data_IF_323556031199
#
_entry.id   IF_323556031199
#
_cell.length_a   1.000
_cell.length_b   1.000
_cell.length_c   1.000
_cell.angle_alpha   90.00
_cell.angle_beta   90.00
_cell.angle_gamma   90.00
#
_symmetry.space_group_name_H-M   'P 1'
#
loop_
_entity.id
_entity.type
_entity.pdbx_description
1 polymer ?
#
# COMPACT_ATOMS: atom_id res chain seq x y z
N UNK A 1 -20.38 11.20 38.07
CA UNK A 1 -18.99 11.32 36.97
C UNK A 1 -19.33 10.05 35.63
N UNK A 2 -19.86 8.65 35.80
CA UNK A 2 -20.59 8.44 34.82
C UNK A 2 -22.04 8.77 33.79
N UNK A 3 -22.82 9.03 34.47
CA UNK A 3 -23.87 9.52 34.34
C UNK A 3 -23.64 10.45 33.13
N UNK A 4 -22.84 11.88 33.54
CA UNK A 4 -22.51 12.75 32.38
C UNK A 4 -21.96 12.78 31.68
N UNK A 5 -21.12 11.47 31.06
CA UNK A 5 -20.59 11.14 29.96
C UNK A 5 -21.42 10.81 28.89
N UNK A 6 -22.67 10.00 28.72
CA UNK A 6 -23.53 9.42 28.24
C UNK A 6 -24.43 10.94 27.12
N UNK A 7 -24.52 11.92 27.28
CA UNK A 7 -24.72 12.86 26.34
C UNK A 7 -23.93 13.03 25.23
N UNK A 8 -22.36 13.09 25.89
CA UNK A 8 -21.59 13.11 24.95
C UNK A 8 -20.82 11.93 24.07
N UNK A 9 -21.32 10.72 24.71
CA UNK A 9 -21.23 9.35 24.20
C UNK A 9 -21.82 9.21 23.12
N UNK A 10 -23.48 9.98 23.16
CA UNK A 10 -24.03 9.56 22.48
C UNK A 10 -23.91 10.08 21.22
N UNK A 11 -23.74 11.35 21.46
CA UNK A 11 -23.03 12.85 19.70
C UNK A 11 -21.89 12.00 19.41
N UNK A 12 -21.29 11.67 20.18
CA UNK A 12 -20.27 11.12 19.13
C UNK A 12 -20.32 9.56 18.46
N UNK A 13 -21.31 8.71 18.82
CA UNK A 13 -21.37 7.77 18.01
C UNK A 13 -22.57 8.15 16.89
N UNK A 14 -23.41 8.70 16.93
CA UNK A 14 -24.15 9.83 15.95
C UNK A 14 -23.47 10.29 15.08
N UNK A 15 -22.38 11.05 15.72
CA UNK A 15 -21.16 12.04 14.65
C UNK A 15 -20.59 10.80 13.77
N UNK A 16 -20.21 9.67 14.25
CA UNK A 16 -19.48 8.25 13.78
C UNK A 16 -20.21 7.55 12.48
N UNK A 17 -21.51 7.51 13.28
CA UNK A 17 -22.68 7.25 12.21
C UNK A 17 -22.80 7.91 10.63
N UNK A 18 -23.09 8.97 10.77
CA UNK A 18 -23.01 9.44 10.12
C UNK A 18 -21.70 9.88 8.95
N UNK A 19 -20.51 9.62 9.60
CA UNK A 19 -19.19 9.83 9.15
C UNK A 19 -19.05 8.79 8.11
N UNK A 20 -19.84 7.63 8.85
CA UNK A 20 -19.14 5.92 8.14
C UNK A 20 -20.16 5.80 7.06
N UNK A 21 -21.22 6.53 7.39
CA UNK A 21 -22.60 6.61 6.04
C UNK A 21 -22.29 7.05 5.05
N UNK A 22 -21.80 8.20 5.12
CA UNK A 22 -21.09 9.06 3.71
C UNK A 22 -20.25 8.29 2.97
N UNK A 23 -19.13 7.61 4.15
CA UNK A 23 -17.89 7.10 3.70
C UNK A 23 -17.94 5.81 2.58
N UNK A 24 -19.37 4.96 3.21
CA UNK A 24 -19.58 3.93 2.27
C UNK A 24 -20.19 4.19 1.26
N UNK A 25 -21.11 5.46 0.97
CA UNK A 25 -21.50 5.73 -0.44
C UNK A 25 -20.56 6.15 -1.10
N UNK A 26 -19.93 6.65 -0.44
CA UNK A 26 -18.27 7.45 -1.88
C UNK A 26 -17.33 6.23 -2.32
N UNK A 27 -17.40 4.89 -1.05
CA UNK A 27 -16.68 4.04 -1.59
C UNK A 27 -17.94 3.14 -2.65
N UNK A 28 -19.40 3.13 -2.40
CA UNK A 28 -19.74 2.53 -3.39
C UNK A 28 -19.86 2.75 -4.88
N UNK A 29 -19.33 4.23 -5.07
CA UNK A 29 -19.32 5.14 -6.40
C UNK A 29 -17.88 4.39 -6.60
N UNK A 30 -17.30 4.47 -6.04
CA UNK A 30 -15.47 4.61 -6.68
C UNK A 30 -15.15 3.14 -6.86
N UNK A 31 -15.82 2.00 -6.01
CA UNK A 31 -15.94 0.54 -6.33
C UNK A 31 -16.25 0.32 -7.73
N UNK A 32 -17.19 1.40 -8.20
CA UNK A 32 -17.78 1.29 -9.71
C UNK A 32 -16.93 1.35 -10.97
N UNK A 33 -15.99 2.10 -10.18
CA UNK A 33 -14.41 2.66 -11.07
C UNK A 33 -13.13 1.49 -11.41
N UNK A 34 -13.66 0.30 -10.36
CA UNK A 34 -12.50 -0.61 -10.37
C UNK A 34 -12.66 -1.30 -12.43
N UNK A 35 -13.95 -1.79 -12.65
CA UNK A 35 -13.69 -2.45 -13.83
C UNK A 35 -13.16 -1.98 -14.64
N UNK A 36 -13.60 -0.87 -14.69
CA UNK A 36 -12.37 0.37 -16.14
C UNK A 36 -10.66 -0.13 -16.21
N UNK A 37 -10.69 0.27 -14.66
CA UNK A 37 -9.10 -0.14 -14.31
C UNK A 37 -8.40 -1.17 -15.22
N UNK A 38 -9.57 -2.63 -14.35
CA UNK A 38 -8.59 -3.91 -14.76
C UNK A 38 -8.94 -4.31 -15.95
N UNK A 39 -10.28 -3.22 -17.04
CA UNK A 39 -10.13 -3.22 -18.49
C UNK A 39 -8.92 -3.16 -18.81
N UNK A 40 -8.70 -2.16 -18.45
CA UNK A 40 -7.28 -0.96 -19.24
C UNK A 40 -5.81 -1.83 -18.72
N UNK A 41 -5.90 -2.53 -17.56
CA UNK A 41 -4.76 -3.46 -17.20
C UNK A 41 -4.98 -4.57 -17.90
N UNK A 42 -5.98 -5.06 -18.33
CA UNK A 42 -5.75 -6.54 -19.12
C UNK A 42 -5.26 -6.35 -20.33
N UNK A 43 -6.00 -4.87 -21.19
CA UNK A 43 -5.75 -4.94 -22.18
C UNK A 43 -4.08 -4.51 -22.91
N UNK A 44 -3.57 -4.05 -21.89
CA UNK A 44 -2.45 -3.78 -22.19
C UNK A 44 -1.08 -3.61 -21.46
N UNK A 45 -1.22 -4.68 -20.58
CA UNK A 45 -0.10 -5.40 -19.10
C UNK A 45 -0.96 -6.65 -19.64
N UNK A 46 0.62 -7.58 -19.30
CA UNK A 46 0.78 -8.84 -18.73
C UNK A 46 -0.31 -9.35 -17.62
N UNK A 47 -0.18 -10.53 -17.70
CA UNK A 47 -1.41 -11.21 -16.64
C UNK A 47 -0.54 -10.78 -14.87
N UNK A 48 0.26 -11.08 -15.12
CA UNK A 48 1.09 -10.63 -14.01
C UNK A 48 0.81 -9.36 -13.17
N UNK A 49 0.34 -8.48 -13.95
CA UNK A 49 0.52 -7.52 -13.35
C UNK A 49 -0.81 -6.69 -12.74
N UNK A 50 -1.77 -7.73 -13.00
CA UNK A 50 -3.04 -7.47 -13.15
C UNK A 50 -3.91 -8.96 -12.32
N UNK A 51 -3.80 -9.59 -12.47
CA UNK A 51 -4.13 -11.60 -12.17
C UNK A 51 -4.94 -11.31 -10.69
N UNK A 52 -3.36 -10.58 -9.58
CA UNK A 52 -4.58 -10.49 -8.55
C UNK A 52 -4.94 -9.71 -8.14
N UNK A 53 -5.53 -8.44 -8.67
CA UNK A 53 -6.86 -7.50 -8.54
C UNK A 53 -8.05 -8.44 -9.24
N UNK A 54 -8.14 -9.67 -9.93
CA UNK A 54 -9.41 -9.86 -10.36
C UNK A 54 -10.49 -9.70 -9.64
N UNK A 55 -10.27 -9.78 -7.90
CA UNK A 55 -11.34 -10.27 -7.18
C UNK A 55 -11.72 -9.08 -6.68
N UNK A 56 -10.78 -7.83 -6.20
CA UNK A 56 -11.19 -6.57 -6.32
C UNK A 56 -12.44 -5.76 -5.91
N UNK A 57 -13.24 -6.28 -7.27
CA UNK A 57 -14.56 -5.09 -7.62
C UNK A 57 -15.49 -6.13 -6.76
N UNK A 58 -15.49 -7.70 -6.40
CA UNK A 58 -16.34 -8.32 -5.86
C UNK A 58 -16.37 -7.85 -4.31
N UNK A 59 -14.81 -8.35 -4.13
CA UNK A 59 -14.87 -8.21 -2.81
C UNK A 59 -14.93 -6.72 -1.98
N UNK A 60 -15.11 -5.53 -2.73
CA UNK A 60 -15.11 -4.21 -2.29
C UNK A 60 -16.62 -4.03 -1.97
N UNK A 61 -17.51 -4.70 -3.20
CA UNK A 61 -18.95 -4.74 -3.14
C UNK A 61 -19.21 -5.32 -1.78
N UNK A 62 -19.00 -6.73 -1.56
CA UNK A 62 -19.05 -7.43 -0.30
C UNK A 62 -18.73 -6.61 0.85
N UNK A 63 -17.35 -6.51 1.09
CA UNK A 63 -17.42 -5.43 2.17
C UNK A 63 -17.86 -3.99 2.67
N UNK A 64 -18.48 -3.51 1.43
CA UNK A 64 -19.37 -2.42 1.73
C UNK A 64 -20.95 -2.77 1.66
N UNK A 65 -21.06 -4.07 1.10
CA UNK A 65 -22.79 -4.54 1.56
C UNK A 65 -22.73 -4.64 3.49
N UNK A 66 -21.49 -4.97 3.71
CA UNK A 66 -21.49 -6.09 4.96
C UNK A 66 -21.09 -4.73 6.01
N UNK A 67 -20.36 -3.27 5.81
CA UNK A 67 -20.60 -2.21 5.85
C UNK A 67 -21.56 -1.49 6.27
N UNK A 68 -22.48 -1.46 5.55
CA UNK A 68 -23.93 -1.10 5.64
C UNK A 68 -24.70 -1.39 6.54
N UNK A 69 -24.78 -2.92 6.35
CA UNK A 69 -25.65 -3.73 7.46
C UNK A 69 -24.81 -3.67 8.98
N UNK A 70 -24.16 -3.27 8.84
CA UNK A 70 -23.31 -3.14 10.74
C UNK A 70 -23.23 -2.01 10.81
N UNK A 71 -23.72 -1.26 9.75
CA UNK A 71 -24.23 0.66 10.49
C UNK A 71 -25.36 0.03 10.90
N UNK A 72 -26.37 -0.62 10.43
CA UNK A 72 -27.64 -0.61 10.75
C UNK A 72 -28.05 -1.07 12.03
N UNK A 73 -26.83 -2.35 12.24
CA UNK A 73 -27.00 -2.90 13.61
C UNK A 73 -26.39 -1.66 14.68
N UNK A 74 -25.28 -0.71 14.34
CA UNK A 74 -25.09 -0.24 15.06
C UNK A 74 -25.64 1.30 15.57
N UNK A 75 -26.76 1.58 14.44
CA UNK A 75 -28.07 2.22 14.93
C UNK A 75 -28.62 1.87 15.69
N UNK A 76 -29.50 0.62 15.56
CA UNK A 76 -30.02 -0.06 16.54
C UNK A 76 -29.59 -0.28 17.85
N UNK A 77 -28.17 -0.64 18.37
CA UNK A 77 -26.89 -0.61 19.28
C UNK A 77 -27.88 0.71 19.71
N UNK A 78 -27.19 1.76 18.79
CA UNK A 78 -27.54 3.15 19.81
C UNK A 78 -28.80 3.83 20.18
N UNK A 79 -29.79 3.54 19.19
CA UNK A 79 -31.39 3.38 19.66
C UNK A 79 -31.44 2.47 21.23
N UNK A 80 -30.86 1.76 20.98
CA UNK A 80 -31.42 0.52 22.27
C UNK A 80 -30.34 0.98 23.54
N UNK A 81 -29.31 2.08 23.57
CA UNK A 81 -28.49 2.55 24.85
C UNK A 81 -27.31 1.24 25.00
N UNK A 82 -26.97 0.50 23.83
CA UNK A 82 -26.35 -0.42 24.13
C UNK A 82 -24.82 -0.54 23.53
N UNK A 83 -24.25 1.14 24.21
CA UNK A 83 -22.95 1.56 24.20
C UNK A 83 -21.72 0.65 23.59
N UNK A 84 -21.30 -0.42 23.90
CA UNK A 84 -20.39 -0.77 23.75
C UNK A 84 -20.42 -1.59 22.58
N UNK A 85 -21.95 -2.03 22.46
CA UNK A 85 -22.39 -2.92 21.20
C UNK A 85 -22.26 -1.85 20.04
N UNK A 86 -22.38 -0.48 20.07
CA UNK A 86 -22.45 0.14 18.63
C UNK A 86 -21.20 0.78 19.05
N UNK A 87 -20.33 0.69 19.99
CA UNK A 87 -19.22 0.94 19.28
C UNK A 87 -18.39 0.32 18.72
N UNK A 88 -18.18 -1.43 18.54
CA UNK A 88 -17.66 -2.34 18.29
C UNK A 88 -18.12 -2.21 16.80
N UNK A 89 -19.25 -2.29 16.56
CA UNK A 89 -19.84 -2.13 15.30
C UNK A 89 -19.29 -1.50 14.69
N UNK A 90 -19.12 0.18 14.93
CA UNK A 90 -18.41 0.89 14.43
C UNK A 90 -16.95 1.01 14.27
N UNK A 91 -16.64 0.41 14.87
CA UNK A 91 -14.92 -0.05 14.50
C UNK A 91 -14.91 -1.06 13.65
N UNK A 92 -16.04 -2.09 13.29
CA UNK A 92 -16.23 -2.93 12.58
C UNK A 92 -16.27 -2.76 10.99
N UNK A 93 -17.21 -1.31 11.43
CA UNK A 93 -17.48 -0.99 9.88
C UNK A 93 -16.05 0.46 9.39
N UNK A 94 -15.40 0.73 10.21
CA UNK A 94 -14.29 1.56 10.20
C UNK A 94 -13.31 0.66 9.29
N UNK A 95 -12.88 -0.39 9.91
CA UNK A 95 -11.76 -1.47 9.34
C UNK A 95 -12.77 -2.17 8.01
N UNK A 96 -13.96 -2.61 7.54
CA UNK A 96 -14.26 -3.02 6.44
C UNK A 96 -13.65 -1.65 4.72
N UNK A 97 -14.53 -0.72 5.67
CA UNK A 97 -14.57 0.68 4.27
C UNK A 97 -12.76 1.32 4.51
N UNK A 98 -12.10 0.88 5.69
CA UNK A 98 -10.53 0.95 5.40
C UNK A 98 -9.90 0.08 4.06
N UNK A 99 -9.97 -0.77 4.69
CA UNK A 99 -9.86 -2.57 3.54
C UNK A 99 -9.90 -2.26 2.59
N UNK A 100 -11.57 -1.94 2.06
CA UNK A 100 -11.91 -1.17 0.86
C UNK A 100 -11.35 -0.14 0.42
N UNK A 101 -11.30 0.68 0.65
CA UNK A 101 -10.75 2.32 0.36
C UNK A 101 -9.35 1.68 -0.09
N UNK A 102 -8.30 1.33 0.52
CA UNK A 102 -7.13 0.48 0.31
C UNK A 102 -7.20 -0.60 -1.40
N UNK A 103 -7.63 -1.41 -1.06
CA UNK A 103 -7.44 -2.16 -2.15
C UNK A 103 -8.10 -1.96 -3.73
N UNK A 104 -8.93 -1.09 -3.61
CA UNK A 104 -9.92 0.19 -4.71
C UNK A 104 -9.11 1.32 -5.25
N UNK A 105 -7.84 1.64 -3.93
CA UNK A 105 -6.77 3.00 -4.70
C UNK A 105 -5.61 1.81 -5.06
N UNK A 106 -5.36 1.11 -4.57
CA UNK A 106 -4.20 0.42 -4.93
C UNK A 106 -4.34 -0.27 -6.95
N UNK A 107 -5.35 -0.55 -6.83
CA UNK A 107 -5.70 -1.13 -8.53
C UNK A 107 -5.99 -0.05 -9.36
N UNK A 108 -6.37 1.63 -9.14
CA UNK A 108 -5.90 2.75 -9.43
C UNK A 108 -4.43 3.07 -9.68
N UNK A 109 -3.89 3.01 -8.50
CA UNK A 109 -2.12 3.24 -8.36
C UNK A 109 -1.69 2.74 -9.38
N UNK A 110 -2.27 1.24 -9.27
CA UNK A 110 -0.80 0.22 -10.19
C UNK A 110 -0.84 0.43 -11.34
N UNK A 111 -2.26 0.40 -12.56
CA UNK A 111 -2.78 1.25 -13.38
C UNK A 111 -1.82 2.50 -13.51
N UNK A 112 -1.84 3.64 -12.46
CA UNK A 112 -1.03 4.97 -12.85
C UNK A 112 0.46 4.51 -13.11
N UNK A 113 1.13 3.61 -12.21
CA UNK A 113 2.32 3.23 -12.07
C UNK A 113 2.94 2.42 -13.11
N UNK A 114 2.01 1.46 -13.20
CA UNK A 114 2.75 0.60 -14.96
C UNK A 114 2.54 1.89 -16.06
N UNK A 115 1.09 2.62 -16.13
CA UNK A 115 2.01 3.78 -17.30
C UNK A 115 2.88 4.38 -17.33
N UNK A 116 3.35 5.18 -16.09
CA UNK A 116 4.35 5.43 -16.01
C UNK A 116 5.97 4.47 -16.52
N UNK A 117 5.76 3.65 -16.06
CA UNK A 117 6.74 2.75 -16.28
C UNK A 117 7.10 1.92 -17.44
N UNK A 118 5.62 2.18 -18.43
CA UNK A 118 6.02 1.47 -19.21
C UNK A 118 6.24 2.58 -20.41
N UNK A 119 6.07 3.46 -19.85
CA UNK A 119 6.38 4.97 -20.95
C UNK A 119 7.90 5.31 -20.62
N UNK A 120 8.52 5.10 -19.48
CA UNK A 120 10.14 5.50 -18.98
C UNK A 120 10.57 4.72 -17.99
N UNK A 121 10.83 3.70 -18.09
CA UNK A 121 11.57 2.50 -17.45
C UNK A 121 12.86 3.27 -16.72
N UNK A 122 13.65 4.19 -17.49
CA UNK A 122 14.62 4.73 -17.16
C UNK A 122 14.83 5.46 -15.77
N UNK A 123 13.65 5.99 -15.43
CA UNK A 123 13.61 6.95 -14.54
C UNK A 123 13.55 6.40 -12.90
N UNK A 124 13.18 5.03 -12.97
CA UNK A 124 13.16 3.90 -11.78
C UNK A 124 14.39 3.31 -11.81
N UNK A 125 15.14 3.00 -13.06
CA UNK A 125 16.37 2.23 -13.09
C UNK A 125 17.56 3.21 -12.68
N UNK A 126 17.50 4.70 -12.90
CA UNK A 126 18.27 5.46 -12.62
C UNK A 126 18.16 5.65 -11.16
N UNK A 127 16.81 5.75 -10.65
CA UNK A 127 16.59 6.05 -8.90
C UNK A 127 17.30 4.42 -8.30
N UNK A 128 17.15 3.68 -8.99
CA UNK A 128 17.48 2.69 -7.93
C UNK A 128 19.15 2.93 -7.91
N UNK A 129 19.85 2.38 -9.26
CA UNK A 129 21.35 2.82 -9.38
C UNK A 129 21.48 4.11 -8.33
N UNK A 130 21.26 5.10 -8.42
CA UNK A 130 21.73 6.41 -7.47
C UNK A 130 21.58 5.86 -5.79
N UNK A 131 20.45 5.18 -5.77
CA UNK A 131 20.10 4.58 -3.74
C UNK A 131 21.58 3.65 -3.83
N UNK A 132 21.66 2.85 -4.65
CA UNK A 132 23.20 1.65 -4.94
C UNK A 132 24.31 2.49 -4.15
N UNK A 133 24.74 3.52 -5.12
CA UNK A 133 25.85 3.95 -5.59
C UNK A 133 26.17 4.81 -4.12
N UNK A 134 25.02 5.48 -3.61
CA UNK A 134 25.76 6.28 -2.79
C UNK A 134 25.33 5.85 -1.43
N UNK A 135 24.64 4.17 -0.94
CA UNK A 135 25.10 3.50 -0.17
C UNK A 135 26.16 2.69 0.32
N UNK A 136 27.24 2.44 -1.28
CA UNK A 136 28.29 1.44 -1.41
C UNK A 136 29.31 2.82 -1.21
N UNK A 137 29.00 3.91 -1.59
CA UNK A 137 29.76 5.15 -0.62
C UNK A 137 30.28 5.52 -0.05
N UNK A 138 28.66 5.73 1.45
CA UNK A 138 28.58 5.49 2.35
C UNK A 138 29.16 4.79 2.97
N UNK A 139 29.45 2.83 2.54
CA UNK A 139 29.94 2.03 3.27
C UNK A 139 31.80 1.85 3.24
N UNK A 140 31.74 2.59 2.19
CA UNK A 140 33.47 3.10 1.94
C UNK A 140 34.12 4.47 2.58
N UNK A 141 32.99 5.19 3.44
CA UNK A 141 33.44 6.23 3.85
C UNK A 141 34.29 6.03 4.63
N UNK A 142 35.66 6.46 4.64
CA UNK A 142 36.70 6.53 6.12
C UNK A 142 37.15 4.82 6.12
N UNK A 143 37.55 4.07 4.57
CA UNK A 143 37.84 3.08 4.82
C UNK A 143 38.36 2.94 3.53
N UNK A 144 39.93 1.69 3.43
CA UNK A 144 40.09 1.14 2.35
C UNK A 144 39.34 -0.01 1.51
N UNK A 145 38.55 -0.89 2.64
CA UNK A 145 37.92 -1.93 2.26
C UNK A 145 36.38 -1.85 3.01
N UNK A 146 35.64 -2.28 2.67
CA UNK A 146 34.11 -2.34 3.14
C UNK A 146 33.47 -3.97 3.76
N UNK A 147 32.99 -3.31 5.18
CA UNK A 147 32.89 -4.44 5.88
C UNK A 147 31.78 -5.59 4.86
N UNK A 148 32.16 -6.62 5.12
CA UNK A 148 31.21 -7.51 4.01
C UNK A 148 29.66 -7.74 4.60
N UNK A 149 29.55 -7.41 5.75
CA UNK A 149 28.10 -7.27 6.05
C UNK A 149 27.45 -6.23 5.53
N UNK A 150 28.11 -4.99 5.09
CA UNK A 150 27.69 -3.73 4.16
C UNK A 150 27.82 -4.40 2.89
N UNK A 151 29.11 -4.85 2.51
CA UNK A 151 28.95 -4.79 0.89
C UNK A 151 28.47 -5.97 0.26
N UNK A 152 28.17 -7.18 0.91
CA UNK A 152 27.32 -7.94 0.30
C UNK A 152 25.86 -7.89 -0.38
N UNK A 153 25.52 -7.49 0.63
CA UNK A 153 24.07 -6.88 -0.23
C UNK A 153 23.94 -5.99 -0.85
N UNK A 154 24.84 -4.69 -1.06
CA UNK A 154 24.70 -3.99 -1.97
C UNK A 154 25.22 -4.56 -3.23
N UNK A 155 26.28 -5.45 -3.25
CA UNK A 155 26.29 -5.87 -4.51
C UNK A 155 25.72 -6.83 -5.39
N UNK A 156 24.78 -7.73 -3.84
CA UNK A 156 23.60 -8.98 -4.77
C UNK A 156 22.54 -7.80 -5.36
N UNK A 157 22.18 -6.11 -4.64
CA UNK A 157 21.14 -5.41 -5.11
C UNK A 157 21.89 -5.00 -6.79
N UNK A 158 22.90 -4.84 -6.87
CA UNK A 158 23.18 -4.54 -8.00
C UNK A 158 23.02 -5.75 -9.46
N UNK A 159 23.55 -7.18 -8.93
CA UNK A 159 23.29 -7.82 -9.69
C UNK A 159 21.51 -7.84 -9.82
N UNK A 160 20.59 -7.79 -8.80
CA UNK A 160 19.10 -7.76 -8.61
C UNK A 160 18.63 -6.81 -9.62
N UNK A 161 19.01 -5.42 -9.36
CA UNK A 161 18.58 -5.01 -10.54
C UNK A 161 19.14 -4.68 -11.78
N UNK A 162 20.35 -5.37 -12.27
CA UNK A 162 20.92 -6.08 -13.86
C UNK A 162 19.69 -6.88 -14.23
N UNK A 163 18.98 -7.85 -13.46
CA UNK A 163 18.41 -9.03 -13.76
C UNK A 163 16.86 -8.66 -14.02
N UNK A 164 16.56 -7.06 -13.25
CA UNK A 164 15.31 -6.96 -13.32
C UNK A 164 15.10 -5.78 -14.64
N UNK A 165 16.36 -5.02 -15.25
CA UNK A 165 16.52 -4.43 -16.31
C UNK A 165 16.21 -5.39 -17.82
N UNK A 166 17.17 -6.49 -17.19
CA UNK A 166 17.03 -7.63 -18.27
C UNK A 166 15.87 -7.80 -18.75
N UNK A 167 15.01 -8.11 -17.98
CA UNK A 167 13.57 -8.83 -17.52
C UNK A 167 12.51 -7.76 -18.59
N UNK A 168 12.75 -6.48 -18.54
CA UNK A 168 12.79 -5.57 -19.92
C UNK A 168 12.21 -5.98 -21.09
N UNK A 169 13.50 -6.10 -22.05
CA UNK A 169 13.34 -6.92 -23.05
C UNK A 169 12.33 -8.13 -23.59
N UNK A 170 11.54 -7.60 -24.28
CA UNK A 170 10.63 -8.81 -25.34
C UNK A 170 9.23 -7.82 -25.18
N UNK A 171 8.38 -8.64 -26.28
CA UNK A 171 7.11 -7.65 -26.68
C UNK A 171 6.62 -7.00 -25.42
N UNK A 172 6.37 -8.16 -24.62
CA UNK A 172 5.50 -7.65 -22.90
C UNK A 172 6.10 -7.98 -21.56
N UNK A 173 6.64 -7.14 -21.04
CA UNK A 173 7.63 -7.20 -19.91
C UNK A 173 6.88 -6.86 -19.04
N UNK A 174 7.46 -7.79 -17.73
CA UNK A 174 6.12 -7.68 -16.72
C UNK A 174 6.82 -6.34 -16.16
N UNK A 175 6.17 -5.72 -16.12
CA UNK A 175 6.08 -4.02 -15.59
C UNK A 175 6.08 -4.13 -13.92
N UNK A 176 5.16 -4.74 -13.74
CA UNK A 176 4.66 -5.27 -12.39
C UNK A 176 5.91 -5.92 -11.38
N UNK A 177 6.66 -7.02 -12.03
CA UNK A 177 7.87 -7.58 -11.26
C UNK A 177 9.11 -6.61 -11.43
N UNK A 178 9.21 -6.22 -12.54
CA UNK A 178 10.32 -4.95 -12.43
C UNK A 178 10.12 -3.73 -11.53
N UNK A 179 8.87 -3.30 -10.99
CA UNK A 179 8.41 -2.66 -10.11
C UNK A 179 8.69 -2.04 -8.63
N UNK A 180 8.40 -4.29 -8.62
CA UNK A 180 8.16 -4.72 -7.09
C UNK A 180 9.74 -5.19 -6.79
N UNK A 181 10.63 -5.70 -8.01
CA UNK A 181 12.00 -5.63 -7.58
C UNK A 181 13.09 -4.94 -7.24
N UNK A 182 12.84 -3.86 -7.75
CA UNK A 182 13.39 -2.40 -7.62
C UNK A 182 12.91 -1.23 -6.38
N UNK A 183 12.20 -1.51 -5.74
CA UNK A 183 11.78 -1.61 -4.59
C UNK A 183 11.70 -1.93 -3.69
N UNK A 184 12.34 -3.54 -3.65
CA UNK A 184 12.85 -3.94 -2.91
C UNK A 184 14.32 -4.18 -2.85
N UNK A 185 14.60 -3.71 -3.90
CA UNK A 185 16.51 -2.97 -3.81
C UNK A 185 16.36 -2.35 -3.18
N UNK A 186 15.60 -1.31 -3.04
CA UNK A 186 15.81 -0.26 -2.55
C UNK A 186 15.39 -0.13 -1.11
N UNK A 187 14.84 -1.21 -0.97
CA UNK A 187 14.37 -1.17 0.69
C UNK A 187 15.86 -2.27 1.28
N UNK A 188 16.45 -2.82 0.49
CA UNK A 188 17.95 -3.38 1.04
C UNK A 188 18.83 -2.65 1.40
N UNK A 189 18.64 -1.87 0.18
CA UNK A 189 19.73 -0.26 0.49
C UNK A 189 19.31 0.35 1.62
N UNK A 190 18.43 0.78 1.86
CA UNK A 190 18.01 1.31 2.90
C UNK A 190 18.41 1.04 4.53
N UNK A 191 18.17 -0.64 4.39
CA UNK A 191 18.40 -1.26 5.88
C UNK A 191 20.16 -1.29 5.74
N UNK A 192 20.40 -1.25 4.92
CA UNK A 192 22.36 -1.39 5.00
C UNK A 192 22.80 0.15 5.55
N UNK A 193 21.90 1.38 4.57
CA UNK A 193 22.36 2.91 5.05
C UNK A 193 21.79 3.18 6.47
N UNK A 194 20.76 2.42 6.84
CA UNK A 194 20.23 2.55 8.68
C UNK A 194 21.42 1.86 9.32
N UNK A 195 21.60 0.61 9.51
CA UNK A 195 22.39 -0.11 10.07
C UNK A 195 24.46 0.41 9.84
N UNK A 196 24.21 1.41 8.68
CA UNK A 196 25.90 2.11 8.93
C UNK A 196 25.66 3.12 9.85
N UNK A 197 24.72 4.01 9.73
CA UNK A 197 24.47 4.77 10.47
C UNK A 197 24.22 4.54 12.16
N UNK A 198 24.04 4.00 12.07
CA UNK A 198 23.78 3.19 13.62
C UNK A 198 25.01 2.62 14.19
N UNK A 199 25.50 1.72 13.24
CA UNK A 199 27.10 1.72 13.84
C UNK A 199 28.18 2.91 14.06
N UNK A 200 27.84 3.79 13.12
CA UNK A 200 28.55 5.16 13.19
C UNK A 200 27.96 5.99 14.64
N UNK A 201 26.64 6.01 14.57
CA UNK A 201 26.03 7.27 15.88
C UNK A 201 26.73 6.29 16.91
N UNK A 202 26.41 5.05 17.71
CA UNK A 202 27.47 4.14 18.70
C UNK A 202 28.38 4.03 19.09
N UNK A 203 29.38 4.85 17.60
CA UNK A 203 31.02 4.66 17.97
C UNK A 203 31.51 5.88 18.46
N UNK A 204 30.54 7.04 18.32
CA UNK A 204 30.81 8.32 18.90
C UNK A 204 30.61 8.91 20.34
#
# INVERSE_FOLDING_TARGET
>A
AEAERLPERAAEIDRRLVSLRTRAQALTTRTGQVDPVLSELRRRFTAACWQDLQHVPDQAAENVRQAEAKLKEAQQARDEQRWPDATSRLSTVRALLNTTDEAVSAAGDRLQRLNAVSKDPQQEIERTRFAIRDAQRLAMAGRQTPEQRHARPLDESVARLDRAVASLEGRHPDYWHFLTETEAVRTTVARVVAQIREERGQGA
#
